data_IF_926692362152
#
_entry.id   IF_926692362152
#
_cell.length_a   1.000
_cell.length_b   1.000
_cell.length_c   1.000
_cell.angle_alpha   90.00
_cell.angle_beta   90.00
_cell.angle_gamma   90.00
#
_symmetry.space_group_name_H-M   'P 1'
#
loop_
_entity.id
_entity.type
_entity.pdbx_description
1 polymer ?
#
# COMPACT_ATOMS: atom_id res chain seq x y z
N UNK A 1 -36.28 -13.56 9.49
CA UNK A 1 -34.56 -12.14 9.76
C UNK A 1 -33.44 -12.47 9.70
N UNK A 2 -32.84 -13.03 8.73
CA UNK A 2 -31.68 -13.57 8.83
C UNK A 2 -30.16 -12.56 9.58
N UNK A 3 -29.88 -11.64 10.34
CA UNK A 3 -28.86 -10.91 10.56
C UNK A 3 -27.40 -11.72 9.90
N UNK A 4 -26.95 -11.36 9.04
CA UNK A 4 -25.75 -12.03 8.52
C UNK A 4 -24.40 -11.24 9.01
N UNK A 5 -23.83 -11.47 10.48
CA UNK A 5 -23.17 -11.29 11.00
C UNK A 5 -21.51 -11.49 10.05
N UNK A 6 -21.44 -10.53 9.60
CA UNK A 6 -19.85 -10.50 8.54
C UNK A 6 -18.46 -10.54 9.93
N UNK A 7 -18.18 -11.44 9.66
CA UNK A 7 -17.15 -11.52 10.92
C UNK A 7 -16.10 -10.36 11.03
N UNK A 8 -15.72 -9.48 12.20
CA UNK A 8 -14.90 -8.62 12.24
C UNK A 8 -13.87 -9.18 12.43
N UNK A 9 -12.79 -8.74 10.12
CA UNK A 9 -11.99 -8.54 10.09
C UNK A 9 -11.20 -8.22 10.88
N UNK A 10 -10.12 -8.76 11.54
CA UNK A 10 -9.30 -8.57 12.54
C UNK A 10 -8.69 -7.06 11.92
N UNK A 11 -8.86 -5.95 12.40
CA UNK A 11 -8.28 -5.02 12.47
C UNK A 11 -6.88 -4.60 12.00
N UNK A 12 -6.19 -3.90 11.43
CA UNK A 12 -4.62 -4.39 11.52
C UNK A 12 -4.55 -2.89 12.93
N UNK A 13 -3.65 -3.44 14.10
CA UNK A 13 -2.98 -2.71 14.74
C UNK A 13 -1.77 -1.58 14.56
N UNK A 14 -2.22 -0.47 14.29
CA UNK A 14 -1.13 0.54 14.07
C UNK A 14 -0.23 0.97 15.39
N UNK A 15 0.94 1.51 14.93
CA UNK A 15 2.10 1.73 15.60
C UNK A 15 3.06 2.81 14.63
N UNK A 16 2.95 4.24 15.72
CA UNK A 16 4.22 4.43 15.27
C UNK A 16 5.65 4.45 15.35
N UNK A 17 6.60 4.26 14.69
CA UNK A 17 7.69 3.49 14.90
C UNK A 17 8.66 5.21 14.63
N UNK A 18 8.76 5.75 13.69
CA UNK A 18 9.28 7.01 13.88
C UNK A 18 7.98 8.60 12.99
N UNK A 19 8.94 9.79 13.40
CA UNK A 19 8.21 10.86 12.57
C UNK A 19 7.05 10.71 11.73
N UNK A 20 8.31 9.77 10.46
CA UNK A 20 7.47 9.48 8.88
C UNK A 20 7.24 8.02 9.18
N UNK A 21 7.33 7.43 9.91
CA UNK A 21 6.70 5.87 9.82
C UNK A 21 6.23 4.90 11.01
N UNK A 22 4.70 4.57 10.09
CA UNK A 22 3.44 4.04 10.91
C UNK A 22 4.11 2.45 10.42
N UNK A 23 3.82 1.50 11.63
CA UNK A 23 3.81 -0.03 11.75
C UNK A 23 2.38 -0.08 11.60
N UNK A 24 2.11 -1.27 10.81
CA UNK A 24 0.69 -1.99 11.09
C UNK A 24 1.45 -3.81 11.18
N UNK A 25 0.43 -3.72 12.71
CA UNK A 25 0.72 -5.71 12.63
C UNK A 25 -0.59 -5.87 13.31
N UNK A 26 -0.98 -7.43 12.59
CA UNK A 26 -1.75 -8.08 12.28
C UNK A 26 -2.03 -9.22 13.41
N UNK A 27 -2.95 -9.71 14.06
CA UNK A 27 -2.71 -11.12 15.35
C UNK A 27 -0.85 -10.83 16.04
N UNK A 28 -0.43 -9.86 16.10
CA UNK A 28 1.42 -9.58 16.58
C UNK A 28 1.66 -10.07 15.72
N UNK A 29 1.80 -10.32 14.32
CA UNK A 29 2.61 -10.46 13.47
C UNK A 29 2.98 -8.63 12.17
N UNK A 30 3.67 -8.90 11.84
CA UNK A 30 4.37 -7.45 11.09
C UNK A 30 3.04 -7.77 9.79
N UNK A 31 2.38 -6.73 9.37
CA UNK A 31 1.63 -6.47 8.41
C UNK A 31 2.23 -5.59 7.08
N UNK A 32 3.03 -4.63 7.72
CA UNK A 32 3.61 -4.03 6.83
C UNK A 32 3.72 -2.54 7.33
N UNK A 33 4.00 -1.33 6.68
CA UNK A 33 3.89 0.19 7.19
C UNK A 33 4.10 1.29 6.12
N UNK A 34 3.66 2.28 6.50
CA UNK A 34 3.70 3.58 6.08
C UNK A 34 4.67 4.82 5.92
N UNK A 35 4.97 4.69 5.15
CA UNK A 35 6.30 6.00 5.50
C UNK A 35 5.88 7.00 4.83
N UNK A 36 6.16 8.18 4.87
CA UNK A 36 5.64 9.44 4.68
C UNK A 36 7.31 10.44 4.33
N UNK A 37 7.33 10.26 2.61
CA UNK A 37 8.52 11.54 1.82
C UNK A 37 8.54 12.54 2.08
N UNK A 38 7.78 13.44 3.21
CA UNK A 38 7.60 14.55 2.81
C UNK A 38 6.67 15.35 2.52
N UNK A 39 5.78 14.21 1.30
CA UNK A 39 4.50 14.90 0.23
C UNK A 39 4.04 14.07 0.13
N UNK A 40 4.49 12.60 0.18
CA UNK A 40 3.61 11.55 0.15
C UNK A 40 3.29 10.19 0.93
N UNK A 41 2.15 9.43 1.13
CA UNK A 41 2.49 8.65 2.22
C UNK A 41 2.92 6.97 0.99
N UNK A 42 4.14 6.41 1.67
CA UNK A 42 4.29 5.26 0.94
C UNK A 42 3.77 4.20 1.76
N UNK A 43 2.83 3.15 0.87
CA UNK A 43 2.34 1.86 1.63
C UNK A 43 3.59 0.67 1.15
N UNK A 44 3.82 -0.43 1.94
CA UNK A 44 4.40 -1.21 1.69
C UNK A 44 3.79 -2.49 2.70
N UNK A 45 3.74 -3.40 2.04
CA UNK A 45 3.48 -4.76 2.56
C UNK A 45 4.61 -5.38 3.40
N UNK A 46 4.18 -6.38 4.02
CA UNK A 46 5.45 -7.14 4.94
C UNK A 46 6.22 -7.84 4.18
N UNK A 47 6.55 -7.72 2.97
CA UNK A 47 7.38 -8.52 1.84
C UNK A 47 8.32 -7.11 1.55
N UNK A 48 8.17 -6.06 1.93
CA UNK A 48 8.61 -4.47 1.39
C UNK A 48 7.97 -3.99 -0.48
N UNK A 49 7.13 -4.77 -0.94
CA UNK A 49 6.48 -4.99 -1.58
C UNK A 49 5.86 -3.34 -1.87
N UNK A 50 5.71 -2.46 -2.78
CA UNK A 50 4.94 -1.15 -2.49
C UNK A 50 3.65 -1.31 -2.99
N UNK A 51 2.68 -0.86 -2.17
CA UNK A 51 1.15 -1.40 -2.47
C UNK A 51 0.67 -0.07 -3.44
N UNK A 52 1.39 1.31 -3.00
CA UNK A 52 0.83 2.71 -3.58
C UNK A 52 0.97 3.61 -2.59
N UNK A 53 0.86 5.01 -3.47
CA UNK A 53 0.93 6.20 -2.99
C UNK A 53 -0.03 7.25 -2.56
N UNK A 54 -0.21 7.54 -1.54
CA UNK A 54 -1.39 8.02 -1.07
C UNK A 54 -1.58 9.67 -0.50
N UNK A 55 -1.83 10.96 -0.50
CA UNK A 55 -2.22 12.20 0.06
C UNK A 55 -1.70 11.94 1.68
N UNK A 56 -3.03 11.36 1.80
CA UNK A 56 -3.45 11.27 3.07
C UNK A 56 -2.99 9.89 4.35
N UNK A 57 -2.28 10.03 5.38
CA UNK A 57 -2.14 8.76 6.03
C UNK A 57 -3.52 7.73 6.37
N UNK A 58 -4.74 8.34 6.51
CA UNK A 58 -5.92 7.38 6.59
C UNK A 58 -6.29 7.00 5.05
N UNK A 59 -5.83 7.11 4.30
CA UNK A 59 -6.39 6.54 2.76
C UNK A 59 -5.11 5.54 2.78
N UNK A 60 -4.01 5.46 2.98
CA UNK A 60 -2.87 4.51 2.95
C UNK A 60 -2.77 3.40 3.70
N UNK A 61 -2.86 4.12 5.06
CA UNK A 61 -3.90 2.74 6.36
C UNK A 61 -5.32 1.86 5.56
N UNK A 62 -6.04 2.93 4.99
CA UNK A 62 -7.16 2.16 4.37
C UNK A 62 -6.88 0.65 3.18
N UNK A 63 -5.60 0.95 2.59
CA UNK A 63 -4.78 0.31 1.50
C UNK A 63 -4.57 -0.65 1.77
N UNK A 64 -3.51 -0.63 2.84
CA UNK A 64 -2.86 -1.62 3.68
C UNK A 64 -4.30 -2.73 4.06
N UNK A 65 -5.03 -1.66 4.69
CA UNK A 65 -6.04 -3.11 5.24
C UNK A 65 -6.70 -3.60 4.55
N UNK A 66 -6.79 -3.14 2.99
CA UNK A 66 -7.68 -3.97 2.33
C UNK A 66 -6.71 -4.79 1.48
N UNK A 67 -5.21 -4.43 1.56
CA UNK A 67 -4.67 -5.89 0.87
C UNK A 67 -4.61 -7.04 1.77
N UNK A 68 -4.86 -6.61 2.97
CA UNK A 68 -4.72 -8.01 4.22
C UNK A 68 -5.77 -8.68 4.57
N UNK A 69 -6.91 -7.97 3.69
CA UNK A 69 -8.43 -9.25 3.84
C UNK A 69 -8.60 -9.96 3.02
N UNK A 70 -8.62 -11.67 3.31
CA UNK A 70 -8.73 -12.52 2.55
C UNK A 70 -10.20 -12.36 2.16
N UNK A 71 -9.77 -12.28 0.27
CA UNK A 71 -10.26 -12.57 -1.37
C UNK A 71 -11.57 -11.94 -0.94
N UNK A 72 -11.93 -10.69 -1.54
CA UNK A 72 -13.04 -10.05 -2.45
C UNK A 72 -12.10 -9.64 -3.70
N UNK A 73 -11.22 -10.54 -4.04
CA UNK A 73 -11.05 -9.96 -5.68
C UNK A 73 -11.71 -9.02 -6.13
N UNK A 74 -10.90 -7.76 -5.96
CA UNK A 74 -10.97 -7.05 -7.20
C UNK A 74 -9.85 -5.71 -7.23
N UNK A 75 -8.91 -6.80 -8.40
CA UNK A 75 -8.17 -6.80 -9.01
C UNK A 75 -8.59 -5.30 -9.51
N UNK A 76 -7.86 -4.09 -9.22
CA UNK A 76 -7.43 -3.09 -10.45
C UNK A 76 -7.41 -1.71 -9.42
N UNK A 77 -6.22 -1.35 -9.78
CA UNK A 77 -4.85 -1.19 -10.88
C UNK A 77 -3.94 -0.85 -10.44
N UNK A 78 -2.64 -1.73 -11.63
CA UNK A 78 -1.04 -0.68 -11.38
C UNK A 78 -1.46 0.17 -11.94
N UNK A 79 -0.94 1.62 -11.63
CA UNK A 79 -0.54 2.66 -11.98
C UNK A 79 0.73 2.78 -11.70
N UNK A 80 1.65 1.99 -11.60
CA UNK A 80 3.43 1.61 -11.61
C UNK A 80 3.66 2.30 -13.46
N UNK A 81 3.34 3.38 -13.31
CA UNK A 81 3.79 4.59 -14.32
C UNK A 81 5.54 4.23 -14.87
N UNK A 82 6.03 3.39 -15.48
CA UNK A 82 7.63 3.21 -16.12
C UNK A 82 8.02 4.60 -15.79
N UNK A 83 8.95 4.82 -14.98
CA UNK A 83 9.74 6.08 -15.51
C UNK A 83 10.80 5.66 -16.05
N UNK A 84 10.35 5.64 -17.19
CA UNK A 84 11.47 5.58 -18.51
C UNK A 84 11.72 6.46 -19.67
N UNK A 85 11.31 8.03 -18.87
CA UNK A 85 11.87 9.07 -20.24
C UNK A 85 12.88 9.32 -20.16
N UNK A 86 13.79 8.34 -20.41
CA UNK A 86 14.96 8.99 -20.66
C UNK A 86 15.74 8.53 -22.03
N UNK A 87 16.05 9.36 -22.87
CA UNK A 87 17.23 9.62 -23.62
C UNK A 87 17.16 8.91 -25.40
N UNK A 88 16.49 9.57 -26.36
CA UNK A 88 16.88 9.64 -27.62
C UNK A 88 19.09 9.43 -27.98
N UNK A 89 19.20 8.75 -28.77
CA UNK A 89 20.16 9.65 -29.50
C UNK A 89 19.94 8.86 -30.76
N UNK A 90 19.79 9.01 -32.11
CA UNK A 90 20.25 9.55 -32.95
C UNK A 90 21.11 8.81 -34.17
N UNK A 91 20.59 8.28 -35.18
CA UNK A 91 20.73 8.12 -36.44
C UNK A 91 21.54 6.73 -37.14
N UNK A 92 21.40 6.48 -37.82
CA UNK A 92 22.78 5.93 -39.23
C UNK A 92 21.62 5.68 -40.50
N UNK A 93 22.00 6.06 -41.39
CA UNK A 93 21.43 6.03 -43.03
C UNK A 93 21.76 4.17 -43.19
N UNK A 94 20.66 3.59 -44.17
CA UNK A 94 21.36 2.63 -45.36
C UNK A 94 19.95 3.06 -46.46
#
# INVERSE_FOLDING_TARGET
MSMTTIPPSDPLSWKQADVDVHVATRDGEFAGFVEFDGSIHLVRDQHGTHLGSFPALDDARLALEAAHEPAARTSGFPLSLPRALRRRPRRVRA
#
